data_IF_231948138088
#
_entry.id   IF_231948138088
#
_cell.length_a   1.000
_cell.length_b   1.000
_cell.length_c   1.000
_cell.angle_alpha   90.00
_cell.angle_beta   90.00
_cell.angle_gamma   90.00
#
_symmetry.space_group_name_H-M   'P 1'
#
loop_
_entity.id
_entity.type
_entity.pdbx_description
1 polymer ?
#
# COMPACT_ATOMS: atom_id res chain seq x y z
N UNK A 1 -76.50 -37.99 -20.81
CA UNK A 1 -75.42 -38.29 -19.56
C UNK A 1 -74.02 -38.55 -19.30
N UNK A 2 -73.11 -37.28 -19.75
CA UNK A 2 -71.97 -37.03 -20.28
C UNK A 2 -71.42 -36.41 -18.76
N UNK A 3 -70.04 -37.59 -18.77
CA UNK A 3 -69.35 -37.23 -17.45
C UNK A 3 -68.17 -36.74 -18.39
N UNK A 4 -68.31 -35.34 -17.63
CA UNK A 4 -66.97 -33.93 -17.91
C UNK A 4 -65.94 -34.57 -16.99
N UNK A 5 -65.10 -34.70 -17.48
CA UNK A 5 -63.40 -34.87 -16.97
C UNK A 5 -63.00 -33.89 -16.56
N UNK A 6 -62.72 -33.34 -15.51
CA UNK A 6 -62.15 -31.99 -14.73
C UNK A 6 -60.56 -32.31 -14.85
N UNK A 7 -59.39 -31.63 -15.74
CA UNK A 7 -58.40 -31.76 -15.94
C UNK A 7 -57.70 -30.77 -14.72
N UNK A 8 -57.34 -31.41 -13.74
CA UNK A 8 -56.12 -30.60 -12.91
C UNK A 8 -55.02 -30.65 -13.53
N UNK A 9 -54.48 -29.38 -13.93
CA UNK A 9 -53.16 -29.16 -14.36
C UNK A 9 -52.32 -28.74 -13.10
N UNK A 10 -51.61 -29.26 -12.66
CA UNK A 10 -50.93 -29.34 -11.41
C UNK A 10 -49.18 -28.37 -12.06
N UNK A 11 -49.35 -27.23 -11.75
CA UNK A 11 -48.41 -26.55 -12.07
C UNK A 11 -47.15 -26.36 -11.15
N UNK A 12 -46.38 -27.20 -11.51
CA UNK A 12 -45.23 -27.25 -10.29
C UNK A 12 -44.10 -25.84 -10.94
N UNK A 13 -44.45 -25.27 -9.65
CA UNK A 13 -43.42 -23.87 -9.71
C UNK A 13 -42.08 -24.97 -9.05
N UNK A 14 -40.84 -24.95 -9.73
CA UNK A 14 -39.79 -25.15 -9.27
C UNK A 14 -39.22 -23.63 -8.72
N UNK A 15 -39.44 -23.61 -7.39
CA UNK A 15 -38.11 -22.68 -7.11
C UNK A 15 -36.93 -22.82 -7.00
N UNK A 16 -36.28 -22.67 -8.22
CA UNK A 16 -34.89 -22.62 -8.10
C UNK A 16 -34.03 -21.14 -7.04
N UNK A 17 -34.04 -21.67 -5.27
CA UNK A 17 -33.48 -21.32 -4.57
C UNK A 17 -32.09 -21.13 -5.15
N UNK A 18 -31.32 -20.39 -6.09
CA UNK A 18 -30.14 -20.28 -6.17
C UNK A 18 -29.92 -19.49 -4.99
N UNK A 19 -28.69 -20.31 -4.34
CA UNK A 19 -27.84 -19.62 -2.93
C UNK A 19 -26.92 -19.14 -3.43
N UNK A 20 -27.16 -17.68 -3.86
CA UNK A 20 -25.83 -17.08 -4.34
C UNK A 20 -24.87 -17.09 -3.03
N UNK A 21 -24.18 -17.94 -3.17
CA UNK A 21 -23.14 -17.96 -2.70
C UNK A 21 -22.47 -16.65 -3.51
N UNK A 22 -22.26 -15.53 -2.95
CA UNK A 22 -21.10 -14.72 -3.54
C UNK A 22 -19.90 -15.43 -3.47
N UNK A 23 -19.16 -15.93 -4.82
CA UNK A 23 -18.01 -16.59 -4.98
C UNK A 23 -17.39 -14.91 -5.51
N UNK A 24 -16.77 -14.91 -4.53
CA UNK A 24 -16.53 -13.09 -4.57
C UNK A 24 -15.14 -13.23 -6.00
N UNK A 25 -15.19 -12.94 -7.12
CA UNK A 25 -14.68 -13.06 -8.25
C UNK A 25 -13.32 -13.07 -8.08
N UNK A 26 -12.37 -13.78 -8.73
CA UNK A 26 -10.87 -13.82 -8.18
C UNK A 26 -10.46 -12.06 -8.77
N UNK A 27 -10.02 -11.83 -7.97
CA UNK A 27 -9.60 -10.36 -8.19
C UNK A 27 -8.97 -10.15 -9.78
N UNK A 28 -8.39 -11.41 -10.66
CA UNK A 28 -7.57 -11.38 -11.55
C UNK A 28 -8.62 -11.08 -12.64
N UNK A 29 -10.10 -10.76 -12.51
CA UNK A 29 -10.59 -9.92 -13.17
C UNK A 29 -11.05 -8.59 -13.10
N UNK A 30 -10.51 -8.13 -12.15
CA UNK A 30 -10.09 -6.26 -12.52
C UNK A 30 -9.24 -5.90 -13.33
N UNK A 31 -9.36 -5.51 -13.80
CA UNK A 31 -8.68 -5.03 -15.57
C UNK A 31 -7.33 -4.39 -14.51
N UNK A 32 -6.06 -5.01 -15.03
CA UNK A 32 -5.10 -4.80 -14.80
C UNK A 32 -4.89 -2.82 -14.82
N UNK A 33 -4.65 -2.56 -13.54
CA UNK A 33 -4.56 -0.57 -13.93
C UNK A 33 -2.78 -0.75 -14.13
N UNK A 34 -2.36 0.24 -14.31
CA UNK A 34 -1.29 1.04 -14.27
C UNK A 34 -0.59 0.36 -12.96
N UNK A 35 -0.96 0.99 -11.68
CA UNK A 35 -0.05 0.55 -10.92
C UNK A 35 -0.56 -0.86 -10.57
N UNK A 36 -1.08 -1.85 -10.82
CA UNK A 36 -1.12 -3.15 -10.50
C UNK A 36 0.38 -3.66 -11.43
N UNK A 37 0.35 -3.14 -12.52
CA UNK A 37 1.81 -3.54 -13.39
C UNK A 37 2.67 -2.95 -12.85
N UNK A 38 2.96 -1.70 -12.57
CA UNK A 38 3.77 -1.50 -12.03
C UNK A 38 4.80 -2.00 -10.71
N UNK A 39 3.65 -2.40 -9.68
CA UNK A 39 3.73 -3.02 -8.33
C UNK A 39 4.30 -4.44 -8.77
N UNK A 40 3.71 -5.04 -9.46
CA UNK A 40 3.94 -6.42 -9.88
C UNK A 40 5.35 -6.62 -11.00
N UNK A 41 5.93 -5.57 -11.37
CA UNK A 41 7.02 -5.71 -12.36
C UNK A 41 8.31 -6.13 -11.53
N UNK A 42 9.10 -6.71 -11.88
CA UNK A 42 9.92 -7.35 -11.30
C UNK A 42 11.16 -6.06 -11.31
N UNK A 43 11.83 -6.24 -10.84
CA UNK A 43 12.76 -5.24 -10.36
C UNK A 43 14.14 -5.59 -10.16
N UNK A 44 15.03 -5.49 -11.11
CA UNK A 44 16.28 -6.22 -10.84
C UNK A 44 17.20 -5.82 -9.54
N UNK A 45 17.07 -4.68 -9.04
CA UNK A 45 17.87 -3.83 -7.98
C UNK A 45 16.98 -4.69 -6.71
N UNK A 46 15.75 -5.31 -6.45
CA UNK A 46 15.47 -5.89 -5.32
C UNK A 46 15.88 -6.93 -4.46
N UNK A 47 16.40 -6.43 -3.53
CA UNK A 47 17.31 -7.20 -2.31
C UNK A 47 16.68 -6.98 -1.28
N UNK A 48 16.80 -8.33 -0.40
CA UNK A 48 16.10 -8.15 0.91
C UNK A 48 17.45 -9.00 1.71
N UNK A 49 18.23 -8.32 2.35
CA UNK A 49 18.95 -8.75 3.03
C UNK A 49 19.45 -8.65 4.63
N UNK A 50 19.30 -9.65 5.78
CA UNK A 50 19.43 -9.71 6.95
C UNK A 50 20.36 -9.39 7.49
N UNK A 51 20.23 -8.36 8.31
CA UNK A 51 21.55 -7.58 8.96
C UNK A 51 22.06 -8.29 10.13
N UNK A 52 20.71 -8.59 11.14
CA UNK A 52 21.08 -9.26 12.24
C UNK A 52 19.87 -9.45 12.77
N UNK A 53 19.83 -10.44 13.43
CA UNK A 53 18.68 -11.35 14.39
C UNK A 53 19.23 -10.99 15.68
N UNK A 54 18.62 -10.46 16.51
CA UNK A 54 19.01 -10.72 18.31
C UNK A 54 17.31 -11.29 19.24
N UNK A 55 17.75 -12.48 20.15
CA UNK A 55 16.56 -12.52 20.93
C UNK A 55 16.69 -11.94 21.98
N UNK A 56 15.13 -12.30 22.47
CA UNK A 56 14.90 -11.94 23.68
C UNK A 56 14.12 -12.61 24.79
N UNK A 57 13.59 -11.97 25.67
CA UNK A 57 12.69 -12.98 26.58
C UNK A 57 11.51 -13.02 26.11
N UNK A 58 10.45 -14.32 25.01
CA UNK A 58 9.43 -14.08 24.63
C UNK A 58 9.32 -13.69 23.14
N UNK A 59 10.15 -13.49 22.46
CA UNK A 59 10.54 -13.40 20.76
C UNK A 59 11.91 -12.88 20.69
N UNK A 60 12.02 -12.48 19.40
CA UNK A 60 13.01 -12.66 18.23
C UNK A 60 12.75 -11.61 17.66
N UNK A 61 13.45 -10.59 17.65
CA UNK A 61 13.73 -9.40 16.91
C UNK A 61 14.75 -9.58 15.29
N UNK A 62 14.39 -9.36 14.35
CA UNK A 62 14.93 -9.18 12.87
C UNK A 62 15.13 -7.86 12.27
N UNK A 63 16.01 -7.34 11.78
CA UNK A 63 16.74 -5.76 11.11
C UNK A 63 17.20 -6.65 9.91
N UNK A 64 16.55 -5.95 9.04
CA UNK A 64 17.07 -6.59 6.86
C UNK A 64 16.75 -4.85 6.40
N UNK A 65 17.87 -5.04 5.65
CA UNK A 65 17.64 -3.87 4.45
C UNK A 65 16.96 -4.47 3.39
N UNK A 66 16.00 -3.30 2.78
CA UNK A 66 15.21 -4.03 1.63
C UNK A 66 15.64 -2.89 0.65
N UNK A 67 15.84 -3.44 -0.58
CA UNK A 67 15.72 -2.58 -2.25
C UNK A 67 14.81 -2.87 -2.22
N UNK A 68 13.53 -2.20 -2.07
CA UNK A 68 12.26 -2.52 -3.10
C UNK A 68 12.42 -2.36 -4.67
N UNK A 69 13.29 -1.66 -4.98
CA UNK A 69 12.75 -0.81 -6.42
C UNK A 69 13.49 0.19 -6.77
N UNK A 70 13.87 -0.07 -8.51
CA UNK A 70 14.88 1.55 -8.90
C UNK A 70 13.01 2.23 -9.73
N UNK A 71 13.06 3.59 -8.78
CA UNK A 71 12.85 4.68 -9.09
C UNK A 71 13.39 5.92 -9.60
N UNK A 72 12.57 6.04 -11.37
CA UNK A 72 13.11 6.93 -12.05
C UNK A 72 14.33 6.38 -12.93
N UNK A 73 15.52 7.74 -13.51
CA UNK A 73 16.69 7.56 -14.04
C UNK A 73 17.54 8.38 -13.42
N UNK A 74 19.01 7.87 -13.09
CA UNK A 74 19.96 9.37 -12.59
C UNK A 74 19.96 10.51 -13.41
N UNK A 75 19.66 10.49 -14.52
CA UNK A 75 19.07 11.92 -15.01
C UNK A 75 17.82 12.58 -14.75
N UNK A 76 17.35 11.99 -13.62
CA UNK A 76 15.48 12.66 -13.28
C UNK A 76 16.02 12.65 -12.17
N UNK A 77 16.47 12.04 -10.77
CA UNK A 77 16.60 12.16 -9.24
C UNK A 77 18.02 11.81 -9.29
N UNK A 78 18.58 12.06 -7.90
CA UNK A 78 19.47 11.68 -7.17
C UNK A 78 19.82 10.43 -6.77
N UNK A 79 18.79 9.74 -5.98
CA UNK A 79 18.79 8.52 -5.00
C UNK A 79 17.75 7.78 -6.47
N UNK A 80 17.96 6.84 -6.93
CA UNK A 80 17.01 6.07 -7.91
C UNK A 80 16.67 4.44 -7.51
N UNK A 81 17.82 3.89 -5.98
CA UNK A 81 17.50 2.65 -5.65
C UNK A 81 16.79 2.81 -4.42
N UNK A 82 15.20 2.91 -4.39
CA UNK A 82 14.81 2.55 -2.61
C UNK A 82 15.18 1.79 -1.87
N UNK A 83 15.72 2.49 -0.97
CA UNK A 83 16.05 1.58 0.63
C UNK A 83 15.19 2.41 1.19
N UNK A 84 14.95 0.56 1.81
CA UNK A 84 14.39 0.75 3.87
C UNK A 84 14.70 -0.18 4.27
N UNK A 85 14.25 0.20 5.71
CA UNK A 85 14.96 -0.97 6.72
C UNK A 85 13.56 -1.20 7.46
N UNK A 86 13.40 -2.20 7.44
CA UNK A 86 12.51 -3.41 7.78
C UNK A 86 12.99 -3.98 9.62
N UNK A 87 12.11 -3.61 10.02
CA UNK A 87 12.00 -4.22 12.00
C UNK A 87 10.81 -5.18 12.08
N UNK A 88 11.32 -6.24 12.05
CA UNK A 88 10.66 -7.81 12.24
C UNK A 88 10.58 -8.27 14.06
N UNK A 89 9.82 -8.65 14.50
CA UNK A 89 9.50 -8.96 15.71
C UNK A 89 8.79 -10.40 15.25
N UNK A 90 9.44 -11.80 16.07
CA UNK A 90 8.35 -12.98 15.81
C UNK A 90 8.90 -13.20 17.19
N UNK A 91 7.52 -13.63 17.50
CA UNK A 91 7.02 -14.26 18.91
C UNK A 91 7.50 -15.56 19.14
N UNK A 92 8.42 -16.08 20.07
CA UNK A 92 8.68 -17.27 20.66
C UNK A 92 7.48 -18.39 20.42
N UNK A 93 6.55 -18.08 20.17
CA UNK A 93 4.82 -18.85 19.98
C UNK A 93 4.15 -18.07 18.61
N UNK A 94 4.52 -18.11 17.56
CA UNK A 94 3.57 -17.97 16.60
C UNK A 94 2.97 -18.42 16.58
N UNK A 95 1.46 -17.90 16.82
CA UNK A 95 -0.11 -19.00 16.86
C UNK A 95 -0.59 -18.15 15.29
N UNK A 96 0.01 -17.33 14.25
CA UNK A 96 -1.49 -16.64 13.25
C UNK A 96 -0.23 -17.01 12.22
N UNK A 97 -0.52 -17.18 11.04
CA UNK A 97 -0.17 -16.74 9.32
C UNK A 97 -0.39 -15.31 8.85
N UNK A 98 -1.11 -14.95 9.56
CA UNK A 98 -1.25 -13.41 9.58
C UNK A 98 -0.20 -12.47 10.13
N UNK A 99 0.53 -11.41 9.37
CA UNK A 99 1.66 -11.08 10.68
C UNK A 99 0.70 -9.63 10.05
N UNK A 100 1.46 -8.64 10.88
CA UNK A 100 1.21 -7.15 10.84
C UNK A 100 2.31 -6.28 10.34
N UNK A 101 2.04 -5.20 9.01
CA UNK A 101 3.29 -4.74 8.48
C UNK A 101 2.53 -3.37 9.00
N UNK A 102 3.41 -2.23 9.71
CA UNK A 102 3.07 -1.11 9.58
C UNK A 102 4.16 -0.32 8.71
N UNK A 103 3.69 0.64 7.83
CA UNK A 103 4.18 1.34 7.34
C UNK A 103 4.24 2.82 7.78
N UNK A 104 6.01 2.95 7.60
CA UNK A 104 6.73 4.18 8.36
C UNK A 104 7.23 5.11 7.67
N UNK A 105 7.50 6.61 7.99
CA UNK A 105 8.17 7.25 7.75
C UNK A 105 9.93 7.11 8.13
N UNK A 106 10.80 8.37 7.98
CA UNK A 106 12.20 8.23 7.73
C UNK A 106 12.55 8.80 6.82
N UNK A 107 14.27 8.86 6.96
CA UNK A 107 14.91 9.67 5.65
C UNK A 107 15.91 8.95 5.18
N UNK A 108 16.14 8.52 3.96
CA UNK A 108 16.80 7.52 3.38
C UNK A 108 18.48 7.89 3.87
N UNK A 109 18.63 8.58 4.73
CA UNK A 109 19.69 8.49 5.04
C UNK A 109 19.89 7.65 6.69
N UNK A 110 18.66 7.20 7.26
CA UNK A 110 18.71 6.51 8.32
C UNK A 110 19.45 5.45 8.29
N UNK A 111 20.23 4.94 9.77
CA UNK A 111 20.67 3.66 10.13
C UNK A 111 20.25 2.66 10.21
N UNK A 112 20.27 1.50 10.35
CA UNK A 112 19.59 0.64 11.04
C UNK A 112 20.18 0.65 12.71
N UNK A 113 18.61 0.42 13.16
CA UNK A 113 18.19 0.94 14.53
C UNK A 113 19.20 0.38 15.37
N UNK A 114 19.45 0.63 16.63
CA UNK A 114 20.48 -0.44 17.44
C UNK A 114 19.61 -1.00 18.35
N UNK A 115 18.39 -0.73 18.36
CA UNK A 115 17.27 -1.60 19.35
C UNK A 115 15.55 -2.00 18.50
N UNK A 116 14.96 -3.23 18.57
CA UNK A 116 13.77 -2.93 17.99
C UNK A 116 12.48 -1.95 18.50
N UNK A 117 11.80 -1.67 17.96
CA UNK A 117 10.69 -0.79 18.33
C UNK A 117 9.94 -1.13 19.60
N UNK A 118 9.72 -0.73 20.55
CA UNK A 118 8.76 -1.71 21.60
C UNK A 118 7.12 -1.77 21.14
N UNK A 119 6.77 -0.74 20.29
CA UNK A 119 5.67 -0.63 20.19
C UNK A 119 5.30 -1.95 19.00
N UNK A 120 6.10 -2.55 18.26
CA UNK A 120 6.26 -3.51 17.50
C UNK A 120 6.15 -4.91 18.50
N UNK A 121 7.29 -4.76 19.24
CA UNK A 121 6.87 -5.94 20.55
C UNK A 121 6.00 -5.96 21.33
N UNK A 122 5.17 -4.98 21.76
CA UNK A 122 3.70 -5.27 22.20
C UNK A 122 3.10 -5.80 21.34
N UNK A 123 3.04 -5.39 20.65
CA UNK A 123 1.59 -6.03 19.25
C UNK A 123 2.23 -7.35 19.16
N UNK A 124 3.55 -8.19 18.50
CA UNK A 124 3.66 -9.39 18.38
C UNK A 124 3.42 -10.00 19.27
N UNK A 125 4.00 -9.83 20.95
CA UNK A 125 3.36 -10.80 22.00
C UNK A 125 1.95 -10.74 22.34
N UNK A 126 0.87 -9.36 22.27
CA UNK A 126 -0.18 -9.66 22.56
C UNK A 126 -0.67 -10.58 21.37
N UNK A 127 -0.21 -10.12 19.91
CA UNK A 127 -1.19 -11.23 19.09
C UNK A 127 -0.61 -12.18 18.84
N UNK A 128 0.27 -12.80 19.32
CA UNK A 128 1.29 -14.11 18.83
C UNK A 128 1.29 -14.60 17.47
N UNK A 129 1.55 -13.17 16.58
CA UNK A 129 1.62 -13.10 15.63
C UNK A 129 2.93 -12.54 15.13
N UNK A 130 3.57 -12.41 14.09
CA UNK A 130 4.78 -11.60 13.27
C UNK A 130 4.29 -10.01 13.42
N UNK A 131 5.20 -8.97 13.92
CA UNK A 131 5.07 -7.66 13.56
C UNK A 131 6.07 -7.46 12.78
N UNK A 132 5.89 -6.79 11.80
CA UNK A 132 7.42 -5.93 11.27
C UNK A 132 6.80 -4.41 10.75
N UNK A 133 7.72 -3.11 10.71
CA UNK A 133 7.70 -1.93 10.59
C UNK A 133 8.70 -1.76 9.49
N UNK A 134 7.91 -1.26 7.99
CA UNK A 134 8.84 -0.72 6.69
C UNK A 134 9.03 0.60 7.03
N UNK A 135 10.04 1.02 7.76
CA UNK A 135 10.72 2.38 7.64
C UNK A 135 11.17 2.93 6.39
N UNK A 136 11.06 4.32 6.19
CA UNK A 136 11.73 5.52 5.04
C UNK A 136 10.51 5.00 3.83
N UNK A 137 9.62 5.49 3.77
CA UNK A 137 8.30 5.35 2.71
C UNK A 137 7.71 6.79 3.15
N UNK A 138 7.57 7.41 2.10
CA UNK A 138 8.54 7.27 1.06
C UNK A 138 9.93 7.70 1.08
N UNK A 139 10.73 7.07 0.14
CA UNK A 139 12.12 7.39 0.38
C UNK A 139 12.40 8.85 -0.16
N UNK A 140 12.98 9.40 0.78
CA UNK A 140 12.98 10.83 0.94
C UNK A 140 14.50 11.18 2.01
N UNK A 141 15.17 12.36 1.70
CA UNK A 141 14.15 13.21 1.05
C UNK A 141 15.35 12.86 -0.78
N UNK A 142 14.55 12.94 -1.63
CA UNK A 142 14.64 13.29 -3.29
C UNK A 142 15.26 14.39 -3.57
N UNK A 143 16.26 14.96 -4.56
CA UNK A 143 16.71 16.05 -5.16
C UNK A 143 16.14 15.72 -7.06
N UNK A 144 15.51 16.17 -7.67
CA UNK A 144 14.95 16.26 -8.60
C UNK A 144 15.98 17.10 -9.72
N UNK A 145 16.38 16.50 -10.73
CA UNK A 145 17.67 17.21 -11.25
C UNK A 145 17.83 18.48 -11.64
N UNK A 146 15.96 18.69 -12.75
CA UNK A 146 15.72 19.80 -12.86
C UNK A 146 15.27 21.14 -12.21
N UNK A 147 15.09 20.93 -10.75
CA UNK A 147 14.66 21.94 -9.88
C UNK A 147 16.07 21.99 -8.56
N UNK A 148 16.60 21.02 -8.64
CA UNK A 148 18.11 20.81 -7.55
C UNK A 148 17.69 21.33 -6.03
N UNK A 149 15.98 20.93 -6.03
CA UNK A 149 15.56 21.10 -4.64
C UNK A 149 15.42 19.70 -3.62
N UNK A 150 15.45 19.63 -2.16
CA UNK A 150 15.70 18.32 -1.82
C UNK A 150 13.81 18.20 -1.37
N UNK A 151 13.17 17.07 -1.60
CA UNK A 151 11.66 17.02 -1.58
C UNK A 151 11.46 16.07 -0.47
N UNK A 152 10.89 16.64 0.04
CA UNK A 152 10.07 15.62 1.52
C UNK A 152 8.74 15.26 1.76
N UNK A 153 7.92 14.27 2.01
CA UNK A 153 6.51 14.52 2.44
C UNK A 153 5.65 14.19 0.83
N UNK A 154 4.70 15.28 1.83
CA UNK A 154 3.83 15.74 0.46
C UNK A 154 4.51 16.48 -0.55
N UNK A 155 5.53 17.50 0.20
CA UNK A 155 6.21 17.96 -1.34
C UNK A 155 6.53 17.01 -2.32
N UNK A 156 7.33 16.22 -1.64
CA UNK A 156 7.69 15.27 -3.29
C UNK A 156 7.06 14.70 -3.61
N UNK A 157 5.70 14.04 -2.87
CA UNK A 157 4.06 13.11 -3.47
C UNK A 157 3.84 15.15 -5.11
N UNK A 158 3.54 15.78 -3.94
CA UNK A 158 2.91 16.66 -5.41
C UNK A 158 3.92 16.86 -6.07
N UNK A 159 5.57 17.31 -5.96
CA UNK A 159 6.13 17.32 -7.13
C UNK A 159 5.82 16.16 -8.32
N UNK A 160 5.84 15.26 -8.01
CA UNK A 160 5.91 14.15 -8.70
C UNK A 160 4.98 13.94 -9.71
N UNK A 161 3.05 14.46 -8.77
CA UNK A 161 2.45 14.73 -9.70
C UNK A 161 2.39 15.58 -10.74
N UNK A 162 2.81 16.80 -10.10
CA UNK A 162 3.04 17.84 -11.02
C UNK A 162 4.04 17.51 -12.66
N UNK A 163 5.01 16.55 -12.24
CA UNK A 163 5.39 15.99 -13.28
C UNK A 163 4.69 15.09 -14.57
N UNK A 164 3.47 14.24 -13.38
CA UNK A 164 2.87 13.62 -14.19
C UNK A 164 2.13 14.06 -15.34
N UNK A 165 0.94 15.08 -14.51
CA UNK A 165 0.55 15.88 -15.03
C UNK A 165 0.54 16.89 -16.57
N UNK A 166 1.70 16.91 -16.47
CA UNK A 166 2.51 18.10 -17.50
C UNK A 166 3.06 17.18 -18.50
N UNK A 167 3.77 15.83 -18.41
CA UNK A 167 4.26 14.95 -19.01
C UNK A 167 3.36 13.68 -19.38
N UNK A 168 2.49 13.38 -18.42
CA UNK A 168 2.14 12.11 -18.77
C UNK A 168 2.98 11.14 -18.78
N UNK A 169 3.71 10.76 -17.76
CA UNK A 169 4.50 9.51 -18.02
C UNK A 169 4.21 8.91 -16.97
N UNK A 170 3.60 8.09 -16.27
CA UNK A 170 3.70 6.96 -15.66
C UNK A 170 4.11 6.56 -14.20
N UNK A 171 5.31 6.39 -14.65
CA UNK A 171 6.63 6.31 -13.64
C UNK A 171 6.45 7.88 -12.43
N UNK A 172 6.42 8.78 -12.70
CA UNK A 172 6.58 9.75 -11.53
C UNK A 172 6.07 9.79 -10.69
N UNK A 173 4.27 9.11 -10.49
CA UNK A 173 3.72 9.48 -9.27
C UNK A 173 4.26 8.83 -8.28
N UNK A 174 5.13 8.95 -7.10
CA UNK A 174 5.69 8.76 -6.13
C UNK A 174 4.97 7.50 -5.00
N UNK A 175 3.39 7.78 -5.28
CA UNK A 175 2.91 6.87 -4.60
C UNK A 175 2.30 5.72 -5.38
N UNK A 176 2.68 5.17 -6.76
CA UNK A 176 3.05 4.08 -7.07
C UNK A 176 4.80 3.21 -6.35
N UNK A 177 5.49 3.91 -6.25
CA UNK A 177 6.78 2.89 -5.68
C UNK A 177 6.59 3.56 -4.24
N UNK A 178 5.79 3.68 -3.17
CA UNK A 178 5.38 3.62 -1.93
C UNK A 178 4.80 2.44 -2.15
N UNK A 179 3.56 1.88 -2.38
CA UNK A 179 2.68 0.87 -2.51
C UNK A 179 3.65 -0.06 -3.28
N UNK A 180 4.15 -0.24 -3.92
CA UNK A 180 5.42 -1.27 -4.28
C UNK A 180 6.61 -1.89 -3.40
N UNK A 181 6.88 -0.60 -2.76
CA UNK A 181 7.57 -0.59 -1.23
C UNK A 181 7.05 -1.68 -0.26
N UNK A 182 5.70 -1.65 -0.16
CA UNK A 182 4.80 -2.18 0.86
C UNK A 182 4.49 -3.72 0.59
N UNK A 183 4.38 -4.10 -0.98
CA UNK A 183 4.47 -5.19 -1.36
C UNK A 183 5.33 -6.07 -1.19
N UNK A 184 6.79 -5.30 -1.71
CA UNK A 184 8.34 -5.66 -1.66
C UNK A 184 8.45 -6.02 -0.41
N UNK A 185 8.23 -5.59 0.99
CA UNK A 185 8.21 -5.80 2.12
C UNK A 185 7.47 -7.03 2.63
N UNK A 186 6.87 -7.33 1.78
CA UNK A 186 5.77 -8.46 2.57
C UNK A 186 6.46 -9.65 1.64
N UNK A 187 6.92 -9.75 0.55
CA UNK A 187 8.09 -10.55 -0.38
C UNK A 187 9.00 -10.87 0.57
N UNK A 188 9.57 -9.75 1.06
CA UNK A 188 11.03 -10.34 1.50
C UNK A 188 10.73 -10.89 3.23
N UNK A 189 9.41 -10.62 3.84
CA UNK A 189 9.04 -11.25 5.27
C UNK A 189 8.62 -13.29 4.79
N UNK A 190 7.89 -12.99 3.85
CA UNK A 190 7.49 -14.23 3.29
C UNK A 190 9.42 -15.15 2.81
N UNK A 191 10.27 -14.42 1.80
CA UNK A 191 11.03 -14.85 1.80
C UNK A 191 12.33 -15.55 3.15
N UNK A 192 12.74 -14.42 3.80
CA UNK A 192 13.86 -14.54 4.07
C UNK A 192 13.22 -14.66 5.44
N UNK A 193 12.87 -14.46 6.13
CA UNK A 193 12.19 -15.21 7.65
C UNK A 193 12.75 -16.48 8.00
N UNK A 194 13.32 -16.74 9.11
CA UNK A 194 13.80 -18.29 9.24
C UNK A 194 12.99 -19.00 10.32
N UNK A 195 11.64 -18.61 9.97
CA UNK A 195 10.55 -19.22 10.34
C UNK A 195 10.34 -20.79 9.78
N UNK A 196 9.62 -21.41 10.58
CA UNK A 196 9.16 -23.08 10.12
C UNK A 196 7.73 -22.55 9.12
N UNK A 197 7.93 -23.52 7.64
CA UNK A 197 7.26 -22.84 6.92
C UNK A 197 5.72 -22.57 6.88
N UNK A 198 5.11 -23.71 7.73
CA UNK A 198 3.78 -23.79 7.98
C UNK A 198 3.44 -22.20 9.28
N UNK A 199 4.66 -21.53 9.25
CA UNK A 199 4.22 -20.42 10.37
C UNK A 199 4.43 -19.10 9.65
N UNK A 200 5.23 -19.01 8.38
CA UNK A 200 5.52 -18.33 7.53
C UNK A 200 4.12 -17.10 7.03
N UNK A 201 4.30 -16.03 7.31
CA UNK A 201 3.07 -15.23 6.90
C UNK A 201 2.07 -15.51 5.32
N UNK A 202 1.63 -15.60 5.22
CA UNK A 202 0.78 -16.04 4.16
C UNK A 202 -0.22 -14.65 3.83
N UNK A 203 -0.58 -13.68 4.99
CA UNK A 203 -1.76 -12.64 4.93
C UNK A 203 -1.08 -11.77 5.42
N UNK A 204 -1.69 -10.81 5.84
CA UNK A 204 -1.16 -9.19 5.95
C UNK A 204 -2.12 -8.34 6.63
N UNK A 205 -2.25 -7.92 7.95
CA UNK A 205 -2.56 -6.45 7.75
C UNK A 205 -2.00 -5.39 7.92
N UNK A 206 -1.99 -4.69 7.22
CA UNK A 206 -1.78 -3.85 6.81
C UNK A 206 -1.92 -1.96 7.32
N UNK A 207 -1.04 -1.41 7.80
CA UNK A 207 -1.34 -0.57 9.16
C UNK A 207 -0.33 0.95 7.96
N UNK A 208 -0.69 2.23 8.31
CA UNK A 208 -0.13 2.95 8.05
C UNK A 208 -0.74 5.08 8.77
N UNK A 209 -0.25 5.68 8.79
CA UNK A 209 -0.62 7.11 9.05
C UNK A 209 -0.46 8.35 7.94
N UNK A 210 -1.46 8.86 7.41
CA UNK A 210 -1.48 9.97 6.80
C UNK A 210 -0.93 9.58 5.26
N UNK A 211 -0.02 9.98 4.82
CA UNK A 211 0.31 9.43 3.34
C UNK A 211 0.64 7.96 3.51
N UNK A 212 1.01 7.47 4.27
CA UNK A 212 1.39 5.98 4.06
C UNK A 212 0.28 5.02 4.69
N UNK A 213 -1.11 5.79 5.10
CA UNK A 213 -2.42 5.28 5.26
C UNK A 213 -2.72 5.30 4.20
N UNK A 214 -3.10 6.10 3.19
CA UNK A 214 -3.11 6.28 1.57
C UNK A 214 -2.31 4.68 1.24
N UNK A 215 -0.98 4.35 1.16
CA UNK A 215 -0.30 3.43 0.84
C UNK A 215 -0.96 2.60 1.32
N UNK A 216 -1.47 2.19 2.63
CA UNK A 216 -2.22 1.19 2.98
C UNK A 216 -3.69 0.69 1.81
N UNK A 217 -4.46 1.32 1.71
CA UNK A 217 -5.58 1.59 0.94
C UNK A 217 -4.94 1.12 -0.41
N UNK A 218 -4.06 1.54 -1.42
CA UNK A 218 -3.49 1.20 -2.40
C UNK A 218 -3.07 -0.04 -2.45
N UNK A 219 -2.47 -0.65 -1.03
CA UNK A 219 -1.76 -1.96 -0.88
C UNK A 219 -2.90 -3.03 -1.05
N UNK A 220 -3.79 -2.51 -0.37
CA UNK A 220 -4.70 -3.72 -0.56
C UNK A 220 -5.64 -3.94 -1.80
N UNK A 221 -5.45 -3.10 -2.56
CA UNK A 221 -6.13 -2.64 -3.34
C UNK A 221 -5.42 -3.70 -4.85
N UNK A 222 -4.21 -3.85 -4.99
CA UNK A 222 -3.58 -4.33 -5.77
C UNK A 222 -3.39 -5.75 -5.02
N UNK A 223 -2.80 -5.96 -4.23
CA UNK A 223 -2.13 -7.13 -3.53
C UNK A 223 -3.45 -8.31 -2.43
N UNK A 224 -3.94 -9.37 -2.91
CA UNK A 224 -4.91 -10.14 -2.57
C UNK A 224 -4.29 -10.96 -0.83
N UNK A 225 -3.30 -10.62 -0.54
CA UNK A 225 -2.43 -11.15 1.05
C UNK A 225 -3.08 -10.47 1.72
N UNK A 226 -3.47 -9.28 1.27
CA UNK A 226 -4.06 -8.38 2.44
C UNK A 226 -4.93 -8.74 2.51
N UNK A 227 -5.29 -8.80 4.04
CA UNK A 227 -6.74 -9.14 4.70
C UNK A 227 -7.37 -7.76 5.66
N UNK A 228 -7.13 -6.83 5.75
CA UNK A 228 -7.15 -6.01 6.72
C UNK A 228 -6.18 -4.77 6.31
N UNK A 229 -6.71 -3.86 6.90
CA UNK A 229 -5.96 -2.72 6.74
C UNK A 229 -6.60 -1.60 7.73
N UNK A 230 -5.11 -0.90 8.29
CA UNK A 230 -5.49 0.01 9.47
C UNK A 230 -5.22 1.43 8.51
N UNK A 231 -5.74 2.40 8.08
CA UNK A 231 -5.23 3.55 7.59
C UNK A 231 -5.72 4.57 8.27
N UNK A 232 -4.41 4.85 9.25
CA UNK A 232 -4.52 5.89 10.45
C UNK A 232 -4.63 7.45 9.68
N UNK A 233 -5.26 8.48 10.50
CA UNK A 233 -5.38 9.26 9.73
C UNK A 233 -5.74 10.13 8.76
N UNK A 234 -6.33 9.30 7.88
CA UNK A 234 -6.56 8.93 6.41
C UNK A 234 -8.29 8.26 6.06
N UNK A 235 -8.72 8.89 5.83
CA UNK A 235 -10.25 7.94 5.12
C UNK A 235 -10.27 8.76 3.64
N UNK A 236 -9.47 8.78 2.74
CA UNK A 236 -9.37 9.68 1.61
C UNK A 236 -9.54 8.58 0.76
N UNK A 237 -10.54 8.41 0.29
CA UNK A 237 -11.39 7.56 -0.80
C UNK A 237 -12.15 8.66 -1.83
N UNK A 238 -11.33 8.75 -3.04
CA UNK A 238 -12.73 9.57 -4.06
C UNK A 238 -11.72 11.23 -3.93
N UNK A 239 -10.33 11.05 -3.78
CA UNK A 239 -9.77 12.69 -3.70
C UNK A 239 -10.20 13.62 -4.71
N UNK A 240 -10.79 13.60 -5.63
CA UNK A 240 -11.46 14.71 -6.43
C UNK A 240 -12.71 15.12 -5.76
N UNK A 241 -13.45 14.20 -5.24
CA UNK A 241 -15.04 14.64 -4.67
C UNK A 241 -14.43 15.38 -3.52
N UNK A 242 -14.11 14.58 -2.15
CA UNK A 242 -13.41 14.97 -0.75
C UNK A 242 -12.87 16.45 -0.81
N UNK A 243 -11.61 16.94 -1.75
CA UNK A 243 -11.12 17.83 -1.89
C UNK A 243 -12.28 19.29 -2.88
N UNK A 244 -13.41 18.45 -3.38
CA UNK A 244 -14.32 19.58 -4.18
C UNK A 244 -15.24 20.14 -2.91
N UNK A 245 -15.75 18.75 -2.26
CA UNK A 245 -16.13 18.92 -1.05
C UNK A 245 -15.69 20.13 0.16
N UNK A 246 -14.54 19.87 0.50
CA UNK A 246 -13.40 20.89 1.31
C UNK A 246 -13.68 21.97 0.82
N UNK A 247 -13.70 22.23 -0.71
CA UNK A 247 -13.59 23.94 -0.68
C UNK A 247 -14.81 24.41 -0.76
N UNK A 248 -15.84 23.97 -1.53
CA UNK A 248 -17.56 24.39 -1.02
C UNK A 248 -17.67 24.42 0.49
N UNK A 249 -16.96 23.66 1.43
CA UNK A 249 -17.57 23.76 2.23
C UNK A 249 -16.59 24.82 3.55
N UNK A 250 -15.12 25.05 3.15
CA UNK A 250 -14.89 25.90 3.89
C UNK A 250 -13.78 27.13 2.84
N UNK A 251 -14.08 26.96 1.31
CA UNK A 251 -14.09 28.18 0.98
C UNK A 251 -12.35 28.54 1.15
N UNK A 252 -11.29 27.47 1.58
CA UNK A 252 -10.30 27.89 1.39
C UNK A 252 -9.57 26.44 1.62
N UNK A 253 -8.16 26.11 1.47
CA UNK A 253 -7.32 24.95 0.99
C UNK A 253 -6.73 24.67 2.85
N UNK A 254 -7.07 23.64 3.26
CA UNK A 254 -6.27 23.51 4.48
C UNK A 254 -5.34 23.08 4.67
N UNK A 255 -4.16 23.89 5.71
CA UNK A 255 -2.12 23.84 5.84
C UNK A 255 -1.57 22.38 5.34
N UNK A 256 -2.49 21.31 5.40
CA UNK A 256 -2.17 19.69 5.26
C UNK A 256 -2.15 19.56 3.67
N UNK A 257 -2.61 19.98 2.94
CA UNK A 257 -2.77 20.29 1.42
C UNK A 257 -2.05 21.25 0.45
N UNK A 258 -1.62 22.04 1.46
CA UNK A 258 -0.73 23.15 1.04
C UNK A 258 0.14 22.69 -0.27
N UNK A 259 0.60 21.33 0.20
CA UNK A 259 2.11 21.23 -1.12
C UNK A 259 1.48 21.31 -2.20
N UNK A 260 0.44 20.75 -2.67
CA UNK A 260 -0.80 20.21 -3.78
C UNK A 260 -0.80 21.81 -4.16
N UNK A 261 -1.59 22.15 -3.93
CA UNK A 261 -1.72 23.89 -3.78
C UNK A 261 -0.66 24.67 -4.43
N UNK A 262 0.54 24.70 -3.97
CA UNK A 262 1.56 25.29 -4.42
C UNK A 262 2.51 24.58 -5.89
N UNK A 263 2.01 23.23 -5.99
CA UNK A 263 2.38 22.92 -7.19
C UNK A 263 1.51 23.03 -8.16
N UNK A 264 0.28 23.27 -8.43
CA UNK A 264 -0.90 23.62 -8.95
C UNK A 264 -1.70 23.04 -8.96
N UNK A 265 -1.83 21.66 -8.35
CA UNK A 265 -2.34 20.38 -8.50
C UNK A 265 -3.98 20.92 -8.49
N UNK A 266 -4.44 21.39 -8.21
CA UNK A 266 -5.82 22.41 -7.93
C UNK A 266 -6.31 22.91 -9.63
N UNK A 267 -5.41 23.16 -9.78
CA UNK A 267 -5.71 24.04 -11.63
C UNK A 267 -6.18 23.43 -12.35
N UNK A 268 -5.71 21.86 -12.27
CA UNK A 268 -5.98 20.76 -13.11
C UNK A 268 -8.06 20.28 -12.87
N UNK A 269 -8.01 20.56 -11.96
CA UNK A 269 -9.26 19.98 -11.85
C UNK A 269 -10.74 20.17 -13.05
N UNK A 270 -10.81 18.74 -13.10
CA UNK A 270 -11.74 18.25 -13.86
C UNK A 270 -11.50 17.96 -15.73
N UNK A 271 -9.84 18.05 -15.23
CA UNK A 271 -9.22 17.59 -16.68
C UNK A 271 -9.01 16.28 -16.94
N UNK A 272 -8.82 15.27 -18.17
CA UNK A 272 -8.85 14.21 -18.15
C UNK A 272 -7.33 13.98 -17.06
N UNK A 273 -6.25 14.48 -17.50
CA UNK A 273 -4.54 14.62 -16.93
C UNK A 273 -5.30 14.11 -15.30
N UNK A 274 -6.02 14.92 -14.42
CA UNK A 274 -5.84 14.81 -13.40
C UNK A 274 -7.14 13.53 -12.96
N UNK A 275 -8.03 12.97 -13.62
CA UNK A 275 -8.78 12.08 -13.92
C UNK A 275 -7.61 10.87 -14.05
N UNK A 276 -6.61 10.49 -15.06
CA UNK A 276 -5.75 9.75 -15.13
C UNK A 276 -4.70 9.63 -14.22
N UNK A 277 -3.93 10.53 -13.44
CA UNK A 277 -3.78 10.79 -12.24
C UNK A 277 -4.43 9.73 -11.09
N UNK A 278 -5.45 10.06 -11.04
CA UNK A 278 -6.44 9.61 -9.85
C UNK A 278 -6.35 8.02 -10.04
N UNK A 279 -6.63 7.74 -11.15
CA UNK A 279 -6.75 6.08 -11.68
C UNK A 279 -5.73 5.15 -11.23
N UNK A 280 -4.40 5.83 -10.97
CA UNK A 280 -3.62 5.60 -10.01
C UNK A 280 -3.12 5.13 -8.87
N UNK A 281 -3.42 6.49 -8.24
CA UNK A 281 -3.04 6.92 -6.91
C UNK A 281 -4.20 6.75 -5.92
N UNK A 282 -5.69 7.02 -6.86
CA UNK A 282 -7.04 7.00 -5.53
C UNK A 282 -7.41 5.69 -5.35
N UNK A 283 -7.58 5.14 -3.88
CA UNK A 283 -7.83 3.59 -3.73
C UNK A 283 -9.02 3.19 -4.37
#
# INVERSE_FOLDING_TARGET
MSVMRLLVLIVSVVLLISSGQGLAEPRSQFNQNSLDEYVHEKDEVYECRLVRSEKADGYQSHFIELVSQRYLTESEVDQTDWRHLLQVVEPATVKHQTAMLMIGGGSNSDAVPSSVNELLVRYALATSSVVAELSMVPNQPLVFRDEGKKRWEDALIAYTWDKFLTSGDSRWPARMAMTKSAVSAMDCLQSLLPIASEKKPSKFVVAGASKRGWTTWTTAAVDARVSAIVPIVIDLLDVERSFRHHWEVYGFWAPAIQDYVDMGTVEWWGTPELQALFKLVDP
#
